data_IF_233042102831
#
_entry.id   IF_233042102831
#
_cell.length_a   1.000
_cell.length_b   1.000
_cell.length_c   1.000
_cell.angle_alpha   90.00
_cell.angle_beta   90.00
_cell.angle_gamma   90.00
#
_symmetry.space_group_name_H-M   'P 1'
#
loop_
_entity.id
_entity.type
_entity.pdbx_description
1 polymer ?
#
# COMPACT_ATOMS: atom_id res chain seq x y z
N UNK A 1 7.33 69.25 51.82
CA UNK A 1 6.84 70.22 50.63
C UNK A 1 7.36 70.44 49.56
N UNK A 2 6.66 70.61 48.46
CA UNK A 2 6.88 71.09 47.29
C UNK A 2 6.86 69.59 46.31
N UNK A 3 5.86 69.68 45.24
CA UNK A 3 5.37 70.17 45.05
C UNK A 3 5.89 70.21 42.92
N UNK A 4 5.38 70.10 42.08
CA UNK A 4 5.33 70.20 40.51
C UNK A 4 5.95 69.26 39.53
N UNK A 5 5.70 68.82 38.30
CA UNK A 5 4.89 69.49 37.34
C UNK A 5 5.65 68.93 35.82
N UNK A 6 4.69 68.68 35.17
CA UNK A 6 4.87 68.76 33.77
C UNK A 6 5.54 67.35 32.95
N UNK A 7 5.11 66.41 32.10
CA UNK A 7 4.57 66.32 30.93
C UNK A 7 5.72 66.49 29.77
N UNK A 8 5.49 66.15 28.94
CA UNK A 8 4.50 65.06 28.23
C UNK A 8 5.50 64.02 26.98
N UNK A 9 4.74 63.73 25.91
CA UNK A 9 5.08 63.33 24.89
C UNK A 9 5.27 61.34 24.82
N UNK A 10 4.76 60.54 24.28
CA UNK A 10 4.60 60.77 22.56
C UNK A 10 5.04 59.44 22.27
N UNK A 11 4.37 58.37 21.66
CA UNK A 11 5.03 57.46 21.23
C UNK A 11 3.92 56.51 21.01
N UNK A 12 2.77 56.15 20.69
CA UNK A 12 2.22 54.96 20.14
C UNK A 12 2.96 53.82 19.67
N UNK A 13 3.41 52.62 19.65
CA UNK A 13 3.97 51.75 18.52
C UNK A 13 3.15 50.71 19.08
N UNK A 14 2.27 50.11 18.45
CA UNK A 14 1.42 48.96 17.90
C UNK A 14 2.22 48.32 17.08
N UNK A 15 3.06 47.46 17.92
CA UNK A 15 3.67 45.96 17.00
C UNK A 15 2.95 45.02 17.25
N UNK A 16 2.85 44.71 15.79
CA UNK A 16 1.58 43.36 15.42
C UNK A 16 1.71 42.50 15.51
N UNK A 17 0.32 42.31 15.61
CA UNK A 17 0.11 40.59 16.00
C UNK A 17 0.25 39.80 14.74
N UNK A 18 2.06 39.43 14.26
CA UNK A 18 1.92 38.77 13.32
C UNK A 18 1.39 37.62 13.62
N UNK A 19 -0.11 37.27 13.43
CA UNK A 19 -0.71 35.76 12.80
C UNK A 19 0.38 35.32 11.94
N UNK A 20 1.31 34.26 12.26
CA UNK A 20 1.78 33.76 11.27
C UNK A 20 1.14 32.47 10.37
N UNK A 21 0.48 32.71 10.09
CA UNK A 21 -0.59 31.84 9.03
C UNK A 21 0.05 30.84 9.16
N UNK A 22 0.42 29.69 9.11
CA UNK A 22 0.98 27.95 9.31
C UNK A 22 0.14 28.01 7.97
N UNK A 23 0.79 27.73 7.21
CA UNK A 23 0.83 27.38 5.49
C UNK A 23 0.77 25.84 6.53
N UNK A 24 -0.17 25.38 6.74
CA UNK A 24 -0.86 23.82 6.66
C UNK A 24 -0.96 23.12 5.07
N UNK A 25 0.62 23.05 4.39
CA UNK A 25 0.40 22.10 3.85
C UNK A 25 -0.55 20.81 4.48
N UNK A 26 -1.05 20.10 3.36
CA UNK A 26 -1.60 19.08 3.84
C UNK A 26 -0.61 17.86 3.99
N UNK A 27 0.25 17.63 4.99
CA UNK A 27 0.86 16.96 5.21
C UNK A 27 0.11 15.55 5.03
N UNK A 28 0.70 14.59 4.43
CA UNK A 28 0.07 13.55 4.52
C UNK A 28 0.50 12.55 6.23
N UNK A 29 -0.26 11.59 5.96
CA UNK A 29 -0.19 10.90 7.15
C UNK A 29 1.18 10.74 8.37
N UNK A 30 1.01 11.39 9.36
CA UNK A 30 2.43 10.94 10.39
C UNK A 30 2.92 9.91 10.73
N UNK A 31 1.90 8.98 10.22
CA UNK A 31 1.94 7.72 10.85
C UNK A 31 2.69 6.66 9.91
N UNK A 32 3.71 5.72 9.71
CA UNK A 32 3.61 4.63 8.77
C UNK A 32 2.56 3.84 8.63
N UNK A 33 2.16 3.79 7.52
CA UNK A 33 0.85 3.03 7.02
C UNK A 33 1.39 1.60 7.64
N UNK A 34 0.24 0.77 7.86
CA UNK A 34 0.47 -0.27 8.45
C UNK A 34 -0.55 -1.06 6.79
N UNK A 35 0.23 -2.40 6.40
CA UNK A 35 -0.81 -3.03 5.82
C UNK A 35 -2.52 -4.25 6.77
N UNK A 36 -3.12 -3.29 6.05
CA UNK A 36 -4.47 -3.38 6.44
C UNK A 36 -5.46 -4.15 4.91
N UNK A 37 -6.30 -4.98 5.14
CA UNK A 37 -6.56 -5.80 3.59
C UNK A 37 -5.64 -5.96 2.18
N UNK A 38 -5.92 -5.27 1.18
CA UNK A 38 -5.35 -5.43 0.04
C UNK A 38 -3.80 -5.09 0.02
N UNK A 39 -3.19 -5.86 -0.72
CA UNK A 39 -1.70 -5.06 -0.92
C UNK A 39 -1.60 -4.23 -1.45
N UNK A 40 -2.44 -3.73 -2.46
CA UNK A 40 -2.35 -2.50 -3.57
C UNK A 40 -2.56 -1.38 -2.40
N UNK A 41 -3.65 -1.51 -1.61
CA UNK A 41 -4.40 -0.42 -0.40
C UNK A 41 -2.56 0.00 -0.32
N UNK A 42 -2.16 -1.13 0.75
CA UNK A 42 -0.56 -0.85 1.39
C UNK A 42 0.41 -0.70 0.91
N UNK A 43 0.16 -0.66 -0.64
CA UNK A 43 1.53 -0.36 -1.27
C UNK A 43 1.09 1.13 -2.02
N UNK A 44 -0.29 1.98 -2.24
CA UNK A 44 -0.54 2.96 -2.61
C UNK A 44 0.03 4.18 -1.26
N UNK A 45 -0.34 3.62 0.19
CA UNK A 45 -0.23 4.63 1.64
C UNK A 45 1.21 4.68 1.03
N UNK A 46 2.13 3.82 1.24
CA UNK A 46 3.13 3.67 1.88
C UNK A 46 3.89 4.32 0.62
N UNK A 47 3.71 4.29 -0.51
CA UNK A 47 4.41 5.81 -1.73
C UNK A 47 4.23 6.79 -1.16
N UNK A 48 2.84 7.09 -0.80
CA UNK A 48 2.41 8.38 -0.65
C UNK A 48 3.04 8.90 0.98
N UNK A 49 3.41 8.07 1.59
CA UNK A 49 3.70 8.35 3.16
C UNK A 49 5.58 8.53 2.54
N UNK A 50 6.21 7.91 1.58
CA UNK A 50 7.43 7.84 1.16
C UNK A 50 7.82 9.07 0.32
N UNK A 51 6.85 8.93 -0.49
CA UNK A 51 7.13 10.35 -1.57
C UNK A 51 7.07 11.80 -0.52
N UNK A 52 6.23 11.79 -0.03
CA UNK A 52 6.60 12.87 1.21
C UNK A 52 7.76 13.00 2.19
N UNK A 53 8.73 12.22 1.97
CA UNK A 53 9.97 12.00 2.59
C UNK A 53 10.77 12.18 1.26
N UNK A 54 10.42 12.16 0.45
CA UNK A 54 11.58 12.16 -0.73
C UNK A 54 12.36 10.84 -0.40
N UNK A 55 11.98 9.76 -0.36
CA UNK A 55 12.84 8.09 0.04
C UNK A 55 11.89 7.41 -0.93
N UNK A 56 10.83 7.71 -1.59
CA UNK A 56 10.15 6.63 -2.36
C UNK A 56 11.22 6.28 -3.34
N UNK A 57 12.05 6.89 -4.16
CA UNK A 57 12.91 6.61 -5.37
C UNK A 57 13.93 5.61 -4.73
N UNK A 58 14.13 5.34 -3.62
CA UNK A 58 15.56 4.34 -3.37
C UNK A 58 14.43 3.33 -3.43
N UNK A 59 13.44 3.02 -2.56
CA UNK A 59 12.46 1.99 -3.03
C UNK A 59 12.46 1.55 -4.52
N UNK A 60 12.17 2.38 -5.26
CA UNK A 60 11.99 2.17 -6.70
C UNK A 60 13.10 1.58 -7.51
N UNK A 61 14.24 2.14 -6.43
CA UNK A 61 15.73 1.79 -7.25
C UNK A 61 16.02 3.12 -8.33
N UNK A 62 15.24 3.76 -8.46
CA UNK A 62 15.08 5.54 -9.79
C UNK A 62 16.28 6.19 -8.69
N UNK A 63 16.76 6.66 -7.48
CA UNK A 63 17.99 6.57 -7.12
C UNK A 63 18.82 5.29 -6.87
N UNK A 64 19.96 5.64 -7.10
CA UNK A 64 21.78 5.09 -6.46
C UNK A 64 22.24 5.30 -5.86
N UNK A 65 22.87 4.68 -4.74
CA UNK A 65 23.72 4.78 -4.18
C UNK A 65 25.32 5.87 -4.72
N UNK A 66 25.37 6.78 -4.37
CA UNK A 66 26.54 6.93 -5.28
C UNK A 66 28.07 6.83 -5.00
N UNK A 67 29.04 6.33 -5.53
CA UNK A 67 29.73 5.21 -5.43
C UNK A 67 31.30 6.60 -5.06
N UNK A 68 31.06 8.17 -5.20
CA UNK A 68 32.14 9.43 -5.14
C UNK A 68 31.82 10.13 -3.76
N UNK A 69 30.97 10.32 -3.82
CA UNK A 69 30.62 11.65 -3.28
C UNK A 69 30.20 10.93 -1.76
N UNK A 70 30.71 11.43 -0.90
CA UNK A 70 30.23 11.68 0.76
C UNK A 70 28.95 11.97 1.48
N UNK A 71 28.74 12.80 0.96
CA UNK A 71 27.15 13.85 1.28
C UNK A 71 25.95 13.12 0.48
N UNK A 72 26.38 12.61 -0.99
CA UNK A 72 25.20 12.14 -1.81
C UNK A 72 25.02 10.32 -1.06
N UNK A 73 26.38 10.24 -0.64
CA UNK A 73 25.83 8.73 -0.09
C UNK A 73 24.90 8.64 1.08
N UNK A 74 25.38 9.67 2.30
CA UNK A 74 24.91 10.31 3.78
C UNK A 74 23.48 10.01 3.02
N UNK A 75 23.29 11.12 2.28
CA UNK A 75 21.97 10.98 2.00
C UNK A 75 21.24 10.10 1.57
N UNK A 76 21.50 9.08 0.15
CA UNK A 76 21.00 8.08 0.36
C UNK A 76 20.68 6.46 1.57
N UNK A 77 21.91 6.64 2.27
CA UNK A 77 21.69 6.02 3.38
C UNK A 77 20.94 6.41 4.43
N UNK A 78 20.68 7.60 4.52
CA UNK A 78 19.61 8.35 5.46
C UNK A 78 17.95 7.87 4.62
N UNK A 79 18.01 8.37 3.60
CA UNK A 79 16.65 8.11 2.76
C UNK A 79 16.16 6.11 2.70
N UNK A 80 17.37 5.35 2.58
CA UNK A 80 17.42 3.85 2.80
C UNK A 80 16.99 3.54 3.98
N UNK A 81 17.17 3.76 5.35
CA UNK A 81 17.27 4.01 6.57
C UNK A 81 15.79 4.47 6.59
N UNK A 82 15.15 5.43 6.00
CA UNK A 82 13.52 5.72 6.31
C UNK A 82 12.34 4.79 5.70
N UNK A 83 13.11 4.47 4.27
CA UNK A 83 12.09 3.17 3.60
C UNK A 83 12.02 2.27 4.45
N UNK A 84 13.17 1.58 5.06
CA UNK A 84 13.21 0.44 5.45
C UNK A 84 12.45 0.51 6.92
N UNK A 85 12.40 1.37 7.64
CA UNK A 85 12.14 1.28 8.64
C UNK A 85 10.74 1.56 8.92
N UNK A 86 10.08 2.76 7.25
CA UNK A 86 8.60 2.19 6.69
C UNK A 86 7.83 0.97 6.57
N UNK A 87 8.98 0.14 5.48
CA UNK A 87 8.24 -1.05 5.11
C UNK A 87 8.29 -2.43 6.43
N UNK A 88 9.14 -2.15 7.11
CA UNK A 88 9.04 -3.02 8.31
C UNK A 88 7.75 -3.24 9.26
N UNK A 89 7.89 -1.55 9.44
CA UNK A 89 7.19 -1.02 10.50
C UNK A 89 5.26 -1.34 10.22
N UNK A 90 5.30 -1.16 8.63
CA UNK A 90 4.19 -1.32 8.12
C UNK A 90 3.43 -2.95 8.37
N UNK A 91 4.65 -3.68 8.44
CA UNK A 91 4.32 -5.53 7.99
C UNK A 91 4.45 -6.05 9.26
N UNK A 92 4.67 -5.42 10.52
CA UNK A 92 5.31 -5.84 11.91
C UNK A 92 4.28 -6.58 12.58
N UNK A 93 2.88 -6.22 12.33
CA UNK A 93 1.49 -6.65 13.01
C UNK A 93 1.21 -7.77 12.12
N UNK A 94 0.84 -7.69 10.94
CA UNK A 94 0.07 -8.64 9.99
C UNK A 94 1.05 -9.68 9.64
N UNK A 95 2.39 -9.84 9.27
CA UNK A 95 2.98 -10.26 8.29
C UNK A 95 4.38 -10.74 8.76
N UNK A 96 4.40 -11.49 9.81
CA UNK A 96 5.38 -11.59 10.82
C UNK A 96 6.66 -12.67 9.82
N UNK A 97 6.09 -13.73 9.01
CA UNK A 97 6.82 -14.12 7.98
C UNK A 97 7.37 -13.40 6.84
N UNK A 98 6.41 -12.39 6.72
CA UNK A 98 7.25 -11.77 5.19
C UNK A 98 8.58 -10.86 6.14
N UNK A 99 8.07 -10.41 7.18
CA UNK A 99 8.82 -9.33 7.73
C UNK A 99 10.44 -10.01 8.22
N UNK A 100 10.44 -11.38 8.54
CA UNK A 100 11.74 -12.19 9.20
C UNK A 100 12.45 -12.57 7.72
N UNK A 101 12.04 -12.72 6.87
CA UNK A 101 12.43 -12.92 5.59
C UNK A 101 12.85 -11.43 4.85
N UNK A 102 12.71 -10.06 5.07
CA UNK A 102 13.25 -9.08 4.42
C UNK A 102 14.34 -7.97 5.76
N UNK A 103 14.01 -8.41 6.52
CA UNK A 103 14.67 -7.82 7.72
C UNK A 103 15.96 -8.16 7.52
N UNK A 104 16.46 -9.49 7.35
CA UNK A 104 18.13 -9.37 6.92
C UNK A 104 18.56 -8.40 5.47
N UNK A 105 18.03 -7.83 5.34
CA UNK A 105 18.50 -7.32 3.69
C UNK A 105 18.40 -6.27 3.09
N UNK A 106 19.69 -5.69 2.46
CA UNK A 106 20.55 -4.85 2.80
C UNK A 106 19.95 -3.34 2.28
N UNK A 107 19.11 -2.93 0.99
CA UNK A 107 18.74 -1.95 0.97
C UNK A 107 16.73 -1.93 0.69
N UNK A 108 16.36 -1.06 0.67
CA UNK A 108 14.80 -1.08 0.88
C UNK A 108 14.31 -1.46 -0.33
N UNK A 109 14.77 -1.34 -1.50
CA UNK A 109 14.93 -2.11 -2.95
C UNK A 109 14.46 -3.18 -3.17
N UNK A 110 15.52 -3.98 -2.40
CA UNK A 110 15.76 -5.25 -2.64
C UNK A 110 14.27 -6.21 -1.28
N UNK A 111 14.05 -5.47 -0.77
CA UNK A 111 12.75 -5.40 0.97
C UNK A 111 11.84 -5.32 -0.39
N UNK A 112 11.38 -4.56 -0.76
CA UNK A 112 10.65 -4.48 -1.83
C UNK A 112 10.32 -4.98 -2.81
N UNK A 113 10.97 -5.13 -3.59
CA UNK A 113 11.23 -6.17 -4.67
C UNK A 113 10.22 -7.53 -4.51
N UNK A 114 10.97 -8.01 -3.02
CA UNK A 114 10.68 -9.25 -2.80
C UNK A 114 9.52 -9.25 -1.93
N UNK A 115 8.88 -8.50 -1.25
CA UNK A 115 7.37 -8.47 -0.70
C UNK A 115 6.39 -8.53 -2.48
N UNK A 116 6.83 -7.44 -3.24
CA UNK A 116 5.72 -7.32 -5.03
C UNK A 116 6.06 -8.35 -5.10
N UNK A 117 7.50 -9.27 -5.60
CA UNK A 117 7.26 -10.44 -5.79
C UNK A 117 6.10 -11.80 -5.55
N UNK A 118 6.69 -11.80 -4.01
CA UNK A 118 5.87 -13.02 -3.07
C UNK A 118 4.42 -12.66 -3.18
N UNK A 119 3.89 -11.48 -3.39
CA UNK A 119 2.46 -10.83 -3.52
C UNK A 119 2.04 -11.46 -4.76
N UNK A 120 2.94 -10.90 -5.58
CA UNK A 120 2.51 -11.24 -7.08
C UNK A 120 1.87 -12.78 -7.36
N UNK A 121 3.28 -13.78 -6.80
CA UNK A 121 3.14 -15.05 -7.38
C UNK A 121 2.04 -15.79 -6.69
N UNK A 122 1.43 -15.01 -5.20
CA UNK A 122 0.32 -15.66 -4.58
C UNK A 122 -0.93 -15.60 -5.02
N UNK A 123 -0.88 -13.96 -5.27
CA UNK A 123 -2.17 -13.66 -6.13
C UNK A 123 -2.12 -14.69 -8.08
N UNK A 124 -0.97 -14.89 -8.71
CA UNK A 124 -1.16 -15.67 -9.99
C UNK A 124 -1.39 -17.09 -9.35
N UNK A 125 -0.83 -17.57 -8.47
CA UNK A 125 -1.27 -19.21 -7.74
C UNK A 125 -2.77 -19.03 -7.56
N UNK A 126 -3.29 -17.91 -6.73
CA UNK A 126 -4.49 -18.11 -6.19
C UNK A 126 -5.89 -17.84 -7.26
N UNK A 127 -5.31 -17.38 -8.53
CA UNK A 127 -6.29 -16.83 -9.65
C UNK A 127 -6.25 -18.74 -10.53
N UNK A 128 -5.29 -19.11 -10.73
CA UNK A 128 -4.71 -20.76 -11.44
C UNK A 128 -5.77 -21.26 -10.72
N UNK A 129 -5.69 -21.37 -8.94
CA UNK A 129 -6.45 -22.08 -8.13
C UNK A 129 -7.57 -21.98 -8.33
N UNK A 130 -8.39 -20.99 -8.66
CA UNK A 130 -9.59 -20.38 -8.96
C UNK A 130 -9.97 -21.22 -9.81
N UNK A 131 -9.43 -20.58 -11.06
CA UNK A 131 -9.94 -21.57 -12.27
C UNK A 131 -9.96 -22.52 -12.37
N UNK A 132 -9.03 -23.34 -11.92
CA UNK A 132 -9.02 -24.78 -11.50
C UNK A 132 -9.96 -25.63 -10.82
N UNK A 133 -10.36 -24.23 -9.75
CA UNK A 133 -11.66 -25.35 -9.23
C UNK A 133 -12.96 -24.94 -9.99
N UNK A 134 -13.30 -23.39 -10.75
CA UNK A 134 -14.22 -23.39 -11.29
C UNK A 134 -14.19 -24.07 -12.76
N UNK A 135 -13.45 -24.76 -13.09
CA UNK A 135 -13.45 -25.91 -13.98
C UNK A 135 -13.28 -27.01 -14.34
N UNK A 136 -13.40 -27.31 -13.00
CA UNK A 136 -13.56 -28.60 -12.29
C UNK A 136 -14.84 -28.67 -11.50
N UNK A 137 -15.24 -27.93 -10.86
CA UNK A 137 -16.66 -27.98 -9.89
C UNK A 137 -17.88 -28.75 -10.88
N UNK A 138 -18.29 -29.62 -10.36
CA UNK A 138 -19.30 -30.57 -11.05
C UNK A 138 -20.48 -30.32 -10.15
N UNK A 139 -21.64 -30.54 -11.04
CA UNK A 139 -23.25 -30.90 -10.04
C UNK A 139 -22.95 -32.22 -9.36
N UNK A 140 -23.12 -32.03 -8.06
CA UNK A 140 -22.92 -33.58 -7.90
C UNK A 140 -24.77 -34.13 -6.84
N UNK A 141 -24.31 -35.39 -7.28
CA UNK A 141 -26.15 -36.33 -7.46
C UNK A 141 -26.69 -35.52 -5.73
N UNK A 142 -27.53 -34.94 -5.19
CA UNK A 142 -28.14 -34.88 -4.31
C UNK A 142 -28.18 -32.89 -3.73
N UNK A 143 -27.14 -32.32 -4.48
CA UNK A 143 -27.10 -30.84 -4.51
C UNK A 143 -28.21 -30.26 -5.15
N UNK A 144 -29.00 -29.23 -4.50
CA UNK A 144 -30.11 -28.43 -5.54
C UNK A 144 -28.71 -27.77 -6.51
N UNK A 145 -29.64 -27.18 -7.68
CA UNK A 145 -29.11 -26.28 -8.75
C UNK A 145 -28.73 -24.96 -8.22
N UNK A 146 -29.05 -24.32 -7.47
CA UNK A 146 -29.21 -23.01 -7.10
C UNK A 146 -28.20 -22.96 -5.97
N UNK A 147 -27.46 -24.00 -5.30
CA UNK A 147 -26.32 -24.13 -4.72
C UNK A 147 -25.28 -24.46 -5.56
N UNK A 148 -25.20 -25.24 -6.55
CA UNK A 148 -23.52 -25.41 -7.44
C UNK A 148 -24.10 -23.86 -8.02
N UNK A 149 -25.05 -23.31 -8.48
CA UNK A 149 -25.10 -22.16 -9.12
C UNK A 149 -24.31 -20.72 -8.25
N UNK A 150 -24.80 -21.15 -7.15
CA UNK A 150 -24.40 -20.27 -6.64
C UNK A 150 -22.86 -20.42 -5.81
N UNK A 151 -22.24 -21.28 -5.96
CA UNK A 151 -20.71 -21.29 -5.83
C UNK A 151 -20.06 -21.30 -7.03
N UNK A 152 -20.99 -20.99 -8.46
CA UNK A 152 -20.20 -20.91 -9.49
C UNK A 152 -20.21 -19.65 -10.14
N UNK A 153 -21.01 -19.11 -9.37
CA UNK A 153 -21.20 -17.30 -9.27
C UNK A 153 -20.15 -16.97 -7.66
N UNK A 154 -20.08 -17.36 -7.00
CA UNK A 154 -19.02 -16.43 -6.04
C UNK A 154 -17.62 -16.85 -7.01
N UNK A 155 -17.13 -18.09 -7.27
CA UNK A 155 -16.08 -18.24 -8.25
C UNK A 155 -15.74 -17.54 -9.04
N UNK A 156 -16.46 -16.89 -10.02
CA UNK A 156 -16.32 -15.74 -11.01
C UNK A 156 -16.34 -14.72 -10.54
N UNK A 157 -17.15 -14.37 -9.04
CA UNK A 157 -16.93 -12.66 -8.17
C UNK A 157 -15.83 -12.63 -7.74
N UNK A 158 -14.75 -13.11 -7.48
CA UNK A 158 -13.97 -13.61 -6.78
C UNK A 158 -12.59 -13.55 -7.70
N UNK A 159 -12.32 -14.08 -9.16
CA UNK A 159 -11.86 -13.66 -10.00
C UNK A 159 -12.11 -12.65 -10.35
N UNK A 160 -13.06 -12.13 -10.84
CA UNK A 160 -13.36 -10.87 -11.27
C UNK A 160 -12.94 -9.45 -10.30
N UNK A 161 -13.15 -9.69 -8.98
CA UNK A 161 -12.33 -8.99 -7.72
C UNK A 161 -10.68 -9.04 -7.83
N UNK A 162 -10.19 -9.72 -8.55
CA UNK A 162 -8.70 -10.07 -8.94
C UNK A 162 -8.10 -9.12 -10.07
N UNK A 163 -9.42 -8.70 -10.73
CA UNK A 163 -8.98 -8.05 -12.06
C UNK A 163 -9.83 -8.29 -13.25
N UNK A 164 -9.67 -6.99 -13.91
CA UNK A 164 -10.52 -7.33 -15.34
C UNK A 164 -9.65 -8.24 -16.42
N UNK A 165 -8.47 -8.71 -15.87
CA UNK A 165 -8.00 -9.75 -16.83
C UNK A 165 -8.08 -11.40 -16.56
N UNK A 166 -8.68 -11.17 -15.28
CA UNK A 166 -9.16 -12.35 -14.44
C UNK A 166 -10.51 -12.92 -14.81
N UNK A 167 -11.27 -12.15 -14.75
CA UNK A 167 -12.97 -12.14 -15.13
C UNK A 167 -13.50 -13.15 -16.53
N UNK A 168 -14.27 -14.43 -15.66
CA UNK A 168 -14.83 -14.99 -16.77
C UNK A 168 -16.16 -14.22 -17.37
N UNK A 169 -16.62 -14.21 -18.73
CA UNK A 169 -17.19 -13.20 -19.59
C UNK A 169 -18.59 -14.52 -19.37
N UNK A 170 -19.82 -13.72 -19.65
CA UNK A 170 -21.28 -14.33 -19.45
C UNK A 170 -20.62 -15.60 -20.34
N UNK A 171 -20.72 -15.90 -21.58
CA UNK A 171 -20.46 -17.09 -22.77
C UNK A 171 -19.62 -17.90 -22.38
N UNK A 172 -18.19 -17.47 -21.31
CA UNK A 172 -17.64 -18.31 -20.83
C UNK A 172 -17.78 -19.21 -19.56
N UNK A 173 -18.67 -18.78 -18.87
CA UNK A 173 -19.61 -18.99 -17.69
C UNK A 173 -20.57 -19.54 -18.08
N UNK A 174 -21.27 -19.66 -19.13
CA UNK A 174 -22.77 -20.94 -19.84
C UNK A 174 -21.16 -21.44 -20.41
N UNK A 175 -20.33 -21.88 -20.70
CA UNK A 175 -19.74 -23.11 -21.30
C UNK A 175 -19.51 -23.84 -19.91
N UNK A 176 -18.59 -23.18 -18.87
CA UNK A 176 -18.37 -24.03 -17.40
C UNK A 176 -19.53 -24.91 -17.14
N UNK A 177 -20.63 -24.02 -16.83
CA UNK A 177 -21.75 -24.24 -16.65
C UNK A 177 -22.46 -25.70 -17.05
N UNK A 178 -22.35 -25.80 -18.34
CA UNK A 178 -23.01 -26.53 -19.46
C UNK A 178 -22.09 -28.17 -19.43
N UNK A 179 -20.89 -27.58 -19.61
CA UNK A 179 -19.68 -28.78 -19.28
C UNK A 179 -19.79 -29.47 -17.63
N UNK A 180 -20.19 -28.76 -16.52
CA UNK A 180 -20.52 -29.16 -15.02
C UNK A 180 -21.57 -29.80 -14.58
N UNK A 181 -22.74 -29.56 -15.54
CA UNK A 181 -23.78 -30.42 -15.20
C UNK A 181 -23.90 -31.48 -16.40
N UNK A 182 -23.87 -32.56 -15.49
CA UNK A 182 -23.83 -34.03 -16.43
C UNK A 182 -25.65 -33.80 -16.09
N UNK A 183 -26.33 -34.10 -17.26
CA UNK A 183 -27.71 -34.43 -17.25
C UNK A 183 -27.72 -36.06 -16.46
N UNK A 184 -27.57 -36.27 -15.67
CA UNK A 184 -27.90 -37.88 -15.23
C UNK A 184 -29.72 -38.05 -14.59
#
# INVERSE_FOLDING_TARGET
MSAGGGGGGGGGVAAGVAAAASQQAIRGSTKTPRFEGVFELYKVELHLYLEDRESWAVVTGDEVRDAADRDLLAIFDKKNRTAKEAILRGLRECQEDEVNKICAMATAKEMWDTIVADKTERDYLYVALLKAQLYNTKHVKGQTLTEYLATMVRMRQQLSSMGTTHAVDDDGMLRVLTMGVTLT
#
